data_IF_082465886878
#
_entry.id   IF_082465886878
#
_cell.length_a   1.000
_cell.length_b   1.000
_cell.length_c   1.000
_cell.angle_alpha   90.00
_cell.angle_beta   90.00
_cell.angle_gamma   90.00
#
_symmetry.space_group_name_H-M   'P 1'
#
loop_
_entity.id
_entity.type
_entity.pdbx_description
1 polymer ?
#
# COMPACT_ATOMS: atom_id res chain seq x y z
N UNK A 1 31.22 -38.22 -6.60
CA UNK A 1 31.36 -37.73 -5.89
C UNK A 1 31.19 -35.95 -5.61
N UNK A 2 30.76 -35.71 -6.92
CA UNK A 2 30.82 -34.14 -6.69
C UNK A 2 29.29 -33.88 -6.33
N UNK A 3 28.17 -34.56 -5.80
CA UNK A 3 26.65 -33.90 -5.93
C UNK A 3 26.48 -33.64 -4.64
N UNK A 4 27.23 -34.46 -3.31
CA UNK A 4 27.39 -34.43 -1.70
C UNK A 4 27.88 -33.03 -1.39
N UNK A 5 28.78 -32.81 -2.13
CA UNK A 5 29.58 -31.45 -2.20
C UNK A 5 29.24 -30.36 -2.72
N UNK A 6 28.51 -30.56 -3.79
CA UNK A 6 27.85 -28.96 -4.30
C UNK A 6 26.47 -28.86 -3.54
N UNK A 7 25.99 -29.92 -3.03
CA UNK A 7 24.86 -29.86 -1.83
C UNK A 7 24.96 -28.67 -0.47
N UNK A 8 25.94 -29.15 0.07
CA UNK A 8 26.15 -28.10 0.97
C UNK A 8 27.14 -26.97 0.89
N UNK A 9 26.89 -26.59 0.05
CA UNK A 9 27.93 -24.83 -0.43
C UNK A 9 26.26 -24.57 -1.11
N UNK A 10 25.17 -24.71 -0.90
CA UNK A 10 24.36 -24.13 -1.82
C UNK A 10 23.21 -23.42 0.23
N UNK A 11 23.02 -22.44 0.08
CA UNK A 11 22.49 -21.48 1.57
C UNK A 11 21.18 -22.10 2.17
N UNK A 12 20.35 -23.22 1.03
CA UNK A 12 19.13 -23.74 1.73
C UNK A 12 19.48 -25.12 2.20
N UNK A 13 20.81 -25.63 2.21
CA UNK A 13 20.97 -27.33 2.27
C UNK A 13 20.83 -27.93 3.89
N UNK A 14 20.63 -27.46 4.78
CA UNK A 14 20.33 -27.66 6.53
C UNK A 14 18.65 -28.42 6.32
N UNK A 15 17.71 -27.48 5.47
CA UNK A 15 16.48 -27.04 5.59
C UNK A 15 15.77 -27.99 4.64
N UNK A 16 16.66 -28.57 3.45
CA UNK A 16 16.15 -29.70 2.33
C UNK A 16 15.28 -30.78 3.37
N UNK A 17 14.31 -31.15 2.68
CA UNK A 17 13.78 -33.17 2.85
C UNK A 17 14.51 -33.54 2.36
N UNK A 18 15.00 -34.82 2.72
CA UNK A 18 15.31 -36.06 2.33
C UNK A 18 14.67 -37.06 2.83
N UNK A 19 13.97 -37.92 1.32
CA UNK A 19 14.20 -37.93 0.13
C UNK A 19 13.70 -36.75 -0.89
N UNK A 20 13.77 -36.75 -1.91
CA UNK A 20 13.40 -35.40 -2.65
C UNK A 20 12.05 -35.68 -3.08
N UNK A 21 11.12 -36.65 -2.91
CA UNK A 21 9.83 -36.66 -3.43
C UNK A 21 8.70 -35.85 -2.51
N UNK A 22 7.90 -35.33 -3.30
CA UNK A 22 6.67 -34.58 -3.02
C UNK A 22 5.70 -35.87 -1.88
N UNK A 23 5.42 -35.47 -0.86
CA UNK A 23 4.31 -36.22 -0.65
C UNK A 23 3.34 -36.72 -1.37
N UNK A 24 2.64 -37.77 -1.61
CA UNK A 24 1.71 -38.14 -2.41
C UNK A 24 0.57 -37.55 -2.59
N UNK A 25 0.05 -36.94 -0.95
CA UNK A 25 -0.73 -35.97 -1.46
C UNK A 25 0.07 -34.92 -0.34
N UNK A 26 0.51 -33.75 -0.79
CA UNK A 26 0.92 -32.56 0.27
C UNK A 26 -0.09 -31.73 0.51
N UNK A 27 -0.20 -31.45 2.30
CA UNK A 27 -1.32 -30.81 2.61
C UNK A 27 -1.47 -29.25 1.29
N UNK A 28 -2.40 -29.02 1.43
CA UNK A 28 -2.70 -27.18 1.21
C UNK A 28 -1.41 -26.35 1.69
N UNK A 29 -0.85 -25.68 0.90
CA UNK A 29 -0.06 -24.96 1.84
C UNK A 29 -0.92 -23.38 2.14
N UNK A 30 0.04 -23.45 3.51
CA UNK A 30 -0.78 -22.23 4.25
C UNK A 30 -1.51 -22.60 5.34
N UNK A 31 -1.94 -21.90 6.38
CA UNK A 31 -2.15 -22.11 7.56
C UNK A 31 -3.54 -22.37 7.21
N UNK A 32 -4.54 -23.58 7.56
CA UNK A 32 -6.02 -23.71 7.93
C UNK A 32 -6.29 -22.19 8.79
N UNK A 33 -7.44 -21.52 7.68
CA UNK A 33 -7.96 -20.53 8.57
C UNK A 33 -8.63 -21.19 9.80
N UNK A 34 -8.66 -20.11 10.80
CA UNK A 34 -9.08 -20.65 12.18
C UNK A 34 -10.53 -19.94 12.23
N UNK A 35 -11.47 -20.17 13.16
CA UNK A 35 -12.72 -20.69 13.53
C UNK A 35 -12.80 -19.06 13.93
N UNK A 36 -11.79 -18.06 13.87
CA UNK A 36 -11.80 -16.69 14.33
C UNK A 36 -10.99 -15.80 13.00
N UNK A 37 -11.23 -16.99 11.78
CA UNK A 37 -10.61 -16.18 10.63
C UNK A 37 -11.43 -15.37 10.10
N UNK A 38 -11.88 -13.91 9.89
CA UNK A 38 -13.11 -13.61 9.57
C UNK A 38 -13.48 -13.53 8.19
N UNK A 39 -14.66 -12.71 7.48
CA UNK A 39 -15.05 -12.51 5.99
C UNK A 39 -13.87 -12.40 5.39
N UNK A 40 -13.65 -13.00 4.50
CA UNK A 40 -12.83 -12.84 3.16
C UNK A 40 -13.86 -11.67 2.55
N UNK A 41 -13.52 -10.52 2.87
CA UNK A 41 -14.83 -9.20 1.72
C UNK A 41 -13.53 -8.64 0.85
N UNK A 42 -14.28 -7.98 -0.44
CA UNK A 42 -13.54 -7.41 -1.48
C UNK A 42 -14.07 -5.76 -0.83
N UNK A 43 -12.88 -5.26 -1.49
CA UNK A 43 -13.27 -3.33 -1.26
C UNK A 43 -14.44 -3.02 -1.93
N UNK A 44 -15.51 -2.31 -1.67
CA UNK A 44 -16.97 -1.89 -1.70
C UNK A 44 -16.56 -0.90 -3.12
N UNK A 45 -17.08 -0.56 -3.84
CA UNK A 45 -17.31 0.55 -5.16
C UNK A 45 -17.45 1.87 -4.51
N UNK A 46 -16.44 2.70 -4.53
CA UNK A 46 -16.89 4.10 -4.56
C UNK A 46 -18.86 4.39 -4.03
N UNK A 47 -18.81 5.49 -3.87
CA UNK A 47 -20.50 6.00 -3.41
C UNK A 47 -20.43 6.94 -4.45
N UNK A 48 -21.58 6.65 -5.40
CA UNK A 48 -21.92 7.43 -6.04
C UNK A 48 -21.46 8.94 -6.18
N UNK A 49 -21.76 9.48 -5.00
CA UNK A 49 -21.69 11.12 -4.65
C UNK A 49 -19.98 11.11 -4.92
N UNK A 50 -19.62 10.40 -4.52
CA UNK A 50 -17.74 10.59 -4.75
C UNK A 50 -17.19 10.48 -6.67
N UNK A 51 -18.41 10.09 -7.14
CA UNK A 51 -17.96 10.05 -8.76
C UNK A 51 -17.70 11.91 -9.31
N UNK A 52 -16.87 11.69 -9.57
CA UNK A 52 -16.94 12.68 -10.32
C UNK A 52 -16.85 13.20 -11.99
N UNK A 53 -16.57 11.96 -12.43
CA UNK A 53 -16.60 11.49 -13.89
C UNK A 53 -16.57 10.42 -14.21
N UNK A 54 -17.62 10.32 -15.10
CA UNK A 54 -18.95 8.74 -15.98
C UNK A 54 -18.34 9.36 -17.16
N UNK A 55 -18.06 8.09 -17.49
CA UNK A 55 -16.78 7.92 -19.33
C UNK A 55 -17.62 6.37 -19.63
N UNK A 56 -18.43 6.55 -21.04
CA UNK A 56 -18.61 4.92 -21.08
C UNK A 56 -17.76 4.42 -22.20
N UNK A 57 -17.71 3.32 -22.33
CA UNK A 57 -16.35 2.38 -22.91
C UNK A 57 -17.65 1.46 -23.70
N UNK A 58 -17.65 2.04 -25.13
CA UNK A 58 -18.77 1.23 -25.86
C UNK A 58 -17.57 0.26 -26.77
N UNK A 59 -18.25 -0.68 -26.96
CA UNK A 59 -17.90 -1.67 -27.96
C UNK A 59 -17.28 -1.21 -28.88
N UNK A 60 -16.03 -2.00 -29.56
CA UNK A 60 -15.70 -1.56 -30.96
C UNK A 60 -16.55 -1.64 -31.84
N UNK A 61 -16.54 -1.21 -32.99
CA UNK A 61 -17.70 -1.26 -34.27
C UNK A 61 -17.56 -2.87 -34.77
N UNK A 62 -16.21 -3.84 -34.74
CA UNK A 62 -16.16 -4.74 -35.17
C UNK A 62 -15.05 -5.63 -34.16
N UNK A 63 -14.98 -6.75 -34.21
CA UNK A 63 -14.33 -7.60 -33.47
C UNK A 63 -12.71 -7.51 -33.79
N UNK A 64 -11.49 -7.03 -32.54
CA UNK A 64 -10.19 -6.40 -33.01
C UNK A 64 -9.44 -7.81 -33.16
N UNK A 65 -9.52 -9.20 -33.00
CA UNK A 65 -8.94 -10.53 -33.35
C UNK A 65 -9.79 -10.79 -34.92
N UNK A 66 -11.24 -10.75 -35.14
CA UNK A 66 -11.39 -11.76 -36.76
C UNK A 66 -12.57 -10.48 -37.27
N UNK A 67 -12.36 -9.34 -36.69
CA UNK A 67 -13.15 -8.55 -37.69
C UNK A 67 -15.14 -8.49 -38.03
N UNK A 68 -15.30 -9.89 -36.97
CA UNK A 68 -16.70 -9.59 -36.97
C UNK A 68 -17.81 -8.86 -36.18
N UNK A 69 -19.20 -9.24 -36.28
CA UNK A 69 -20.10 -8.35 -35.84
C UNK A 69 -20.35 -8.64 -34.35
N UNK A 70 -20.24 -7.73 -33.46
CA UNK A 70 -19.94 -7.98 -31.86
C UNK A 70 -21.42 -7.63 -31.37
N UNK A 71 -22.18 -8.42 -30.89
CA UNK A 71 -23.66 -8.24 -29.65
C UNK A 71 -22.96 -8.31 -28.06
N UNK A 72 -23.17 -7.01 -27.86
CA UNK A 72 -24.03 -6.74 -26.39
C UNK A 72 -24.12 -7.51 -25.45
N UNK A 73 -23.60 -7.69 -24.96
CA UNK A 73 -24.75 -8.84 -23.83
C UNK A 73 -24.87 -8.36 -22.24
N UNK A 74 -24.16 -7.33 -21.87
CA UNK A 74 -24.21 -6.76 -20.02
C UNK A 74 -23.21 -5.65 -20.66
N UNK A 75 -23.06 -4.76 -19.37
CA UNK A 75 -22.76 -3.66 -19.05
C UNK A 75 -21.93 -4.03 -17.74
N UNK A 76 -21.14 -3.20 -17.41
CA UNK A 76 -19.86 -3.55 -15.79
C UNK A 76 -19.59 -2.41 -15.34
N UNK A 77 -19.93 -1.86 -14.06
CA UNK A 77 -19.37 -0.51 -13.64
C UNK A 77 -17.40 -0.77 -13.65
N UNK A 78 -16.63 0.06 -13.98
CA UNK A 78 -15.05 0.25 -14.03
C UNK A 78 -14.95 1.37 -13.09
N UNK A 79 -13.99 1.40 -11.68
CA UNK A 79 -14.08 2.44 -11.00
C UNK A 79 -12.20 2.45 -10.76
N UNK A 80 -12.11 4.14 -11.13
CA UNK A 80 -10.51 4.77 -11.20
C UNK A 80 -10.65 5.91 -10.19
N UNK A 81 -9.31 5.86 -9.45
CA UNK A 81 -9.51 6.67 -8.20
C UNK A 81 -8.03 7.94 -8.48
N UNK A 82 -8.01 8.81 -9.29
CA UNK A 82 -6.66 9.54 -9.71
C UNK A 82 -6.63 10.66 -8.66
N UNK A 83 -5.14 10.86 -8.77
CA UNK A 83 -5.00 12.57 -7.88
C UNK A 83 -5.30 13.82 -8.92
N UNK A 84 -5.10 14.82 -8.12
CA UNK A 84 -5.48 15.94 -8.99
C UNK A 84 -4.42 16.77 -9.37
N UNK A 85 -4.14 17.05 -10.60
CA UNK A 85 -3.16 17.53 -10.99
C UNK A 85 -1.80 18.67 -10.64
N UNK A 86 -0.97 18.64 -10.58
CA UNK A 86 0.26 19.31 -10.20
C UNK A 86 0.65 19.50 -8.56
N UNK A 87 1.72 18.87 -8.25
CA UNK A 87 1.95 18.99 -6.79
C UNK A 87 2.11 20.63 -6.10
N UNK A 88 1.45 21.37 -5.44
CA UNK A 88 2.59 22.33 -5.01
C UNK A 88 3.89 22.48 -4.42
N UNK A 89 4.61 22.76 -5.06
CA UNK A 89 6.30 22.47 -4.86
C UNK A 89 6.84 24.22 -4.15
N UNK A 90 7.33 23.95 -2.77
CA UNK A 90 7.70 25.19 -1.75
C UNK A 90 9.27 25.01 -2.25
N UNK A 91 9.75 26.63 -2.12
CA UNK A 91 10.93 26.90 -2.00
C UNK A 91 11.30 27.61 -0.94
N UNK A 92 12.32 26.73 0.31
CA UNK A 92 12.66 27.70 1.11
C UNK A 92 14.06 27.99 1.15
N UNK A 93 14.33 29.24 1.11
CA UNK A 93 15.22 30.03 1.08
C UNK A 93 16.05 30.29 2.69
N UNK A 94 16.77 29.28 2.57
CA UNK A 94 17.14 28.96 4.26
C UNK A 94 18.58 29.59 4.27
N UNK A 95 18.30 30.92 5.32
CA UNK A 95 19.76 31.60 5.49
C UNK A 95 20.39 30.66 6.46
N UNK A 96 21.86 31.18 6.36
CA UNK A 96 22.77 30.42 6.76
C UNK A 96 23.62 30.95 7.38
N UNK A 97 24.24 31.20 8.88
CA UNK A 97 25.02 31.63 9.35
C UNK A 97 25.61 31.34 10.40
N UNK A 98 26.87 31.89 11.32
CA UNK A 98 27.21 30.98 12.87
C UNK A 98 27.52 32.39 14.01
N UNK A 99 27.42 31.42 14.82
CA UNK A 99 27.20 32.75 16.22
C UNK A 99 28.20 33.15 16.49
N UNK A 100 29.06 34.26 16.50
CA UNK A 100 30.29 34.85 17.01
C UNK A 100 30.54 34.65 17.96
N UNK A 101 30.15 34.36 19.04
CA UNK A 101 30.89 33.96 20.31
C UNK A 101 31.28 32.62 20.45
N UNK A 102 30.46 31.63 20.11
CA UNK A 102 30.71 30.16 19.84
C UNK A 102 31.29 29.45 18.47
N UNK A 103 31.16 30.36 17.53
CA UNK A 103 31.40 30.20 15.86
C UNK A 103 30.39 28.87 15.29
N UNK A 104 29.44 28.04 15.70
CA UNK A 104 28.65 27.39 15.79
C UNK A 104 27.86 27.36 14.84
N UNK A 105 27.57 26.81 13.72
CA UNK A 105 26.45 26.99 12.77
C UNK A 105 25.12 26.83 12.97
N UNK A 106 24.47 28.37 12.63
CA UNK A 106 23.04 28.25 12.87
C UNK A 106 22.37 28.73 11.34
N UNK A 107 20.70 28.14 11.52
CA UNK A 107 20.05 27.66 10.31
C UNK A 107 18.72 27.79 10.83
N UNK A 108 18.34 29.21 9.76
CA UNK A 108 16.91 29.65 9.80
C UNK A 108 15.85 28.19 9.55
N UNK A 109 14.55 28.20 10.04
CA UNK A 109 13.86 27.27 10.31
C UNK A 109 12.54 27.88 9.79
N UNK A 110 11.81 27.12 9.05
CA UNK A 110 10.68 27.75 8.62
C UNK A 110 9.46 27.03 9.31
N UNK A 111 8.55 27.24 9.84
CA UNK A 111 7.20 26.16 10.18
C UNK A 111 6.73 25.34 9.51
N UNK A 112 6.41 25.18 7.89
CA UNK A 112 6.25 24.44 6.79
C UNK A 112 7.16 23.21 6.39
N UNK A 113 8.90 23.18 6.97
CA UNK A 113 9.58 22.52 6.58
C UNK A 113 9.79 21.20 7.40
N UNK A 114 9.59 20.07 6.76
CA UNK A 114 9.48 18.70 7.75
C UNK A 114 11.04 18.64 8.17
N UNK A 115 12.14 18.77 7.58
CA UNK A 115 13.56 18.87 7.86
C UNK A 115 14.34 19.83 7.02
N UNK A 116 15.41 19.86 8.53
CA UNK A 116 16.66 20.39 8.11
C UNK A 116 17.75 20.04 6.83
N UNK A 117 17.57 19.43 6.21
CA UNK A 117 17.97 18.54 5.36
C UNK A 117 18.58 19.84 4.06
N UNK A 118 19.88 20.04 3.84
CA UNK A 118 20.54 20.54 2.59
C UNK A 118 21.03 19.83 1.41
N UNK A 119 21.89 20.53 0.49
CA UNK A 119 22.59 19.51 -0.20
C UNK A 119 21.71 18.68 -1.19
N UNK A 120 22.11 17.02 -1.28
CA UNK A 120 21.89 16.25 -1.93
C UNK A 120 20.26 15.82 -1.26
N UNK A 121 20.00 16.31 -0.14
CA UNK A 121 19.04 16.00 1.08
C UNK A 121 17.43 17.01 0.90
N UNK A 122 17.91 18.04 -0.13
CA UNK A 122 16.84 19.54 -0.14
C UNK A 122 15.83 19.15 -0.82
N UNK A 123 15.84 17.95 -1.50
CA UNK A 123 14.39 17.55 -2.15
C UNK A 123 13.61 16.85 -1.67
N UNK A 124 12.16 17.47 -0.64
CA UNK A 124 11.63 16.36 0.15
C UNK A 124 9.95 16.11 -0.26
N UNK A 125 9.70 15.47 0.05
CA UNK A 125 8.19 14.93 -0.24
C UNK A 125 7.45 15.62 1.05
N UNK A 126 6.65 16.63 0.60
CA UNK A 126 5.78 17.41 1.61
C UNK A 126 4.54 16.56 2.73
N UNK A 127 4.60 16.44 3.74
CA UNK A 127 3.73 16.01 4.47
C UNK A 127 1.75 15.21 4.39
N UNK A 128 1.38 16.68 3.85
CA UNK A 128 0.00 16.11 2.75
C UNK A 128 0.37 15.30 1.32
N UNK A 129 1.20 15.65 0.53
CA UNK A 129 1.76 14.39 -0.27
C UNK A 129 1.92 13.29 -0.38
N UNK A 130 2.46 12.86 1.15
CA UNK A 130 2.93 11.45 1.93
C UNK A 130 1.54 10.67 2.44
N UNK A 131 0.58 11.92 3.16
CA UNK A 131 -0.64 11.31 3.36
C UNK A 131 -1.49 10.69 2.32
N UNK A 132 -1.75 11.89 1.17
CA UNK A 132 -2.51 11.29 0.15
C UNK A 132 -1.92 10.08 -0.84
N UNK A 133 -0.39 9.64 -0.85
CA UNK A 133 -0.44 8.68 -1.08
C UNK A 133 -0.21 7.57 -0.44
N UNK A 134 -0.25 7.76 1.14
CA UNK A 134 -0.47 6.52 2.13
C UNK A 134 -1.99 6.60 1.70
N UNK A 135 -2.86 7.35 1.60
CA UNK A 135 -4.31 6.65 1.72
C UNK A 135 -4.45 6.15 0.33
N UNK A 136 -4.17 7.04 -0.61
CA UNK A 136 -4.29 6.23 -2.32
C UNK A 136 -3.58 4.67 -1.90
N UNK A 137 -2.57 4.54 -1.47
CA UNK A 137 -1.89 3.15 -1.44
C UNK A 137 -2.78 2.33 -0.51
N UNK A 138 -3.08 2.78 0.95
CA UNK A 138 -3.25 1.42 1.86
C UNK A 138 -5.35 1.75 1.61
N UNK A 139 -5.89 2.56 1.24
CA UNK A 139 -7.26 2.68 1.03
C UNK A 139 -7.67 1.82 -0.18
N UNK A 140 -6.84 1.91 -1.34
CA UNK A 140 -7.11 1.60 -2.94
C UNK A 140 -6.86 -0.06 -2.42
N UNK A 141 -5.68 -0.32 -1.45
CA UNK A 141 -5.88 -2.04 -1.78
C UNK A 141 -6.87 -2.59 -0.73
N UNK A 142 -7.10 -3.69 -1.31
CA UNK A 142 -8.17 -4.62 -0.99
C UNK A 142 -8.29 -4.42 0.56
N UNK A 143 -9.37 -4.55 1.11
CA UNK A 143 -9.34 -4.34 2.60
C UNK A 143 -8.93 -5.87 3.29
N UNK A 144 -7.87 -6.21 3.87
CA UNK A 144 -7.66 -7.49 4.17
C UNK A 144 -6.87 -7.28 5.42
N UNK A 145 -6.92 -6.55 6.59
CA UNK A 145 -5.62 -6.34 7.65
C UNK A 145 -6.19 -5.66 9.14
N UNK A 146 -7.45 -4.61 8.91
CA UNK A 146 -7.92 -3.90 10.46
C UNK A 146 -9.28 -4.16 10.79
N UNK A 147 -9.80 -6.05 10.72
CA UNK A 147 -10.73 -5.83 11.94
C UNK A 147 -10.46 -6.26 13.08
N UNK A 148 -9.78 -4.71 13.72
CA UNK A 148 -9.99 -5.22 15.43
C UNK A 148 -10.43 -3.77 16.05
N UNK A 149 -11.77 -4.01 15.84
CA UNK A 149 -12.99 -3.07 16.71
C UNK A 149 -12.82 -3.06 18.05
N UNK A 150 -11.63 -2.29 18.34
CA UNK A 150 -11.56 -2.23 20.08
C UNK A 150 -12.48 -2.34 21.19
N UNK A 151 -12.81 -3.31 21.55
CA UNK A 151 -13.87 -3.64 22.21
C UNK A 151 -13.44 -2.55 23.60
N UNK A 152 -14.60 -1.85 23.44
CA UNK A 152 -14.99 -0.68 24.62
C UNK A 152 -15.82 -1.47 25.87
N UNK A 153 -14.68 -2.35 26.71
CA UNK A 153 -14.81 -2.47 28.03
C UNK A 153 -15.56 -1.44 28.97
N UNK A 154 -16.61 -0.90 28.94
CA UNK A 154 -17.59 -0.37 30.12
C UNK A 154 -17.18 -1.43 30.92
N UNK A 155 -16.39 -1.42 31.60
CA UNK A 155 -16.62 -1.62 33.41
C UNK A 155 -17.86 -1.01 34.60
N UNK A 156 -19.36 -1.67 34.35
CA UNK A 156 -19.88 -1.31 35.25
C UNK A 156 -19.27 -1.48 36.72
N UNK A 157 -18.96 -0.39 37.41
CA UNK A 157 -18.54 -0.48 38.42
C UNK A 157 -20.17 -0.65 39.46
N UNK A 158 -20.01 -1.58 40.19
CA UNK A 158 -21.64 -1.56 40.59
C UNK A 158 -21.30 -0.62 42.52
N UNK A 159 -22.28 0.07 42.09
CA UNK A 159 -22.59 0.97 43.71
C UNK A 159 -23.47 -0.11 44.49
N UNK A 160 -22.85 -0.71 45.62
CA UNK A 160 -23.64 -1.55 46.75
C UNK A 160 -24.25 -0.28 47.16
N UNK A 161 -25.51 -0.56 47.59
CA UNK A 161 -26.59 0.21 48.81
C UNK A 161 -26.23 -0.41 49.67
#
# INVERSE_FOLDING_TARGET
>A
MDEAIRSGKRQAAPFRKCPPSPKPDPKRPGRKSGDTHGTHEHRPPPSPEQIAECHAAHLPAACPHCRGRLVETGAADQFQTESPRQPLVRKFRVHIGHCEACGKRTQGRHPLQTSDALGAAASQIGPDAQAAATLLHTQIRPAGANGKAWGRNRTAIGAKA
#
